data_IF_057513118331
#
_entry.id   IF_057513118331
#
_cell.length_a   1.000
_cell.length_b   1.000
_cell.length_c   1.000
_cell.angle_alpha   90.00
_cell.angle_beta   90.00
_cell.angle_gamma   90.00
#
_symmetry.space_group_name_H-M   'P 1'
#
loop_
_entity.id
_entity.type
_entity.pdbx_description
1 polymer ?
#
# COMPACT_ATOMS: atom_id res chain seq x y z
N UNK A 1 -79.71 -58.17 -18.60
CA UNK A 1 -80.75 -57.27 -18.08
C UNK A 1 -81.77 -57.21 -19.20
N UNK A 2 -83.03 -57.94 -18.89
CA UNK A 2 -84.12 -57.67 -19.91
C UNK A 2 -85.35 -56.85 -19.86
N UNK A 3 -85.83 -56.29 -20.99
CA UNK A 3 -87.18 -55.10 -20.57
C UNK A 3 -88.25 -55.69 -19.87
N UNK A 4 -88.92 -55.23 -19.21
CA UNK A 4 -89.91 -56.02 -18.53
C UNK A 4 -91.34 -55.38 -19.83
N UNK A 5 -92.01 -56.54 -19.88
CA UNK A 5 -93.71 -56.10 -20.50
C UNK A 5 -94.26 -56.67 -20.25
N UNK A 6 -95.92 -55.98 -20.08
CA UNK A 6 -96.67 -56.26 -20.42
C UNK A 6 -97.56 -56.44 -20.86
N UNK A 7 -98.69 -57.32 -21.40
CA UNK A 7 -99.59 -57.32 -22.46
C UNK A 7 -101.12 -56.87 -22.17
N UNK A 8 -101.28 -56.31 -22.92
CA UNK A 8 -102.63 -56.04 -23.14
C UNK A 8 -103.21 -55.71 -24.23
N UNK A 9 -104.09 -56.34 -24.15
CA UNK A 9 -105.34 -56.16 -25.73
C UNK A 9 -104.48 -56.81 -26.86
N UNK A 10 -103.86 -58.27 -26.78
CA UNK A 10 -102.63 -58.53 -27.67
C UNK A 10 -101.16 -57.71 -28.12
N UNK A 11 -101.17 -56.76 -27.43
CA UNK A 11 -99.84 -55.87 -27.87
C UNK A 11 -98.96 -56.14 -26.34
N UNK A 12 -97.29 -56.17 -26.40
CA UNK A 12 -96.61 -56.05 -25.82
C UNK A 12 -96.22 -54.62 -25.37
N UNK A 13 -96.13 -53.89 -23.93
CA UNK A 13 -96.16 -52.49 -23.71
C UNK A 13 -95.14 -52.78 -22.66
N UNK A 14 -93.69 -51.71 -22.73
CA UNK A 14 -92.92 -51.50 -21.65
C UNK A 14 -93.37 -51.39 -19.97
N UNK A 15 -93.15 -51.91 -18.88
CA UNK A 15 -93.74 -51.71 -17.68
C UNK A 15 -93.05 -50.28 -17.36
N UNK A 16 -93.48 -49.75 -16.80
CA UNK A 16 -92.50 -48.17 -16.29
C UNK A 16 -92.46 -48.38 -14.87
N UNK A 17 -92.04 -47.57 -14.38
CA UNK A 17 -91.85 -46.99 -12.85
C UNK A 17 -92.19 -45.80 -12.73
N UNK A 18 -92.67 -45.52 -11.37
CA UNK A 18 -92.86 -44.00 -10.57
C UNK A 18 -92.62 -43.13 -11.01
N UNK A 19 -91.83 -42.93 -11.90
CA UNK A 19 -91.24 -41.88 -12.41
C UNK A 19 -90.60 -41.85 -14.00
N UNK A 20 -92.06 -43.15 -14.59
CA UNK A 20 -91.70 -42.88 -16.20
C UNK A 20 -91.18 -44.12 -16.72
N UNK A 21 -89.65 -44.08 -15.72
CA UNK A 21 -89.04 -44.71 -16.29
C UNK A 21 -89.41 -46.22 -16.90
N UNK A 22 -89.04 -46.65 -18.02
CA UNK A 22 -89.05 -48.60 -18.53
C UNK A 22 -87.98 -49.13 -17.49
N UNK A 23 -88.78 -50.08 -16.75
CA UNK A 23 -88.35 -51.20 -16.04
C UNK A 23 -87.31 -52.31 -16.57
N UNK A 24 -86.72 -52.71 -15.90
CA UNK A 24 -85.55 -53.63 -16.79
C UNK A 24 -84.80 -54.74 -15.32
N UNK A 25 -85.13 -55.53 -15.50
CA UNK A 25 -85.27 -56.91 -14.78
C UNK A 25 -84.05 -57.62 -14.90
N UNK A 26 -82.73 -57.25 -14.08
CA UNK A 26 -81.47 -57.69 -13.90
C UNK A 26 -81.03 -59.06 -14.01
N UNK A 27 -80.25 -59.51 -14.12
CA UNK A 27 -80.07 -61.00 -13.97
C UNK A 27 -80.46 -61.81 -12.58
N UNK A 28 -79.95 -60.92 -11.72
CA UNK A 28 -80.59 -61.32 -10.24
C UNK A 28 -81.96 -61.58 -10.05
N UNK A 29 -82.51 -60.89 -10.80
CA UNK A 29 -84.52 -60.95 -10.61
C UNK A 29 -84.44 -59.57 -10.06
N UNK A 30 -84.05 -58.79 -9.97
CA UNK A 30 -83.99 -57.31 -9.41
C UNK A 30 -84.36 -56.75 -10.61
N UNK A 31 -85.62 -55.60 -10.22
CA UNK A 31 -86.72 -54.54 -11.40
C UNK A 31 -85.86 -53.02 -11.07
N UNK A 32 -85.36 -52.32 -11.70
CA UNK A 32 -84.81 -50.86 -12.08
C UNK A 32 -85.24 -50.22 -13.34
N UNK A 33 -85.92 -48.98 -13.35
CA UNK A 33 -86.29 -47.89 -14.00
C UNK A 33 -84.89 -47.60 -14.69
N UNK A 34 -84.64 -47.54 -15.70
CA UNK A 34 -83.70 -47.07 -16.83
C UNK A 34 -84.14 -45.72 -17.44
N UNK A 35 -82.78 -44.77 -17.27
CA UNK A 35 -82.87 -43.71 -17.52
C UNK A 35 -81.79 -43.56 -18.36
N UNK A 36 -82.47 -43.73 -19.57
CA UNK A 36 -81.47 -43.70 -21.40
C UNK A 36 -80.64 -42.52 -21.02
N UNK A 37 -81.20 -41.18 -20.98
CA UNK A 37 -80.09 -40.01 -21.05
C UNK A 37 -79.34 -39.53 -19.77
N UNK A 38 -79.89 -40.02 -18.55
CA UNK A 38 -78.69 -40.16 -18.15
C UNK A 38 -77.52 -41.23 -18.22
N UNK A 39 -77.60 -42.40 -18.72
CA UNK A 39 -76.76 -43.01 -19.09
C UNK A 39 -75.90 -42.59 -20.06
N UNK A 40 -76.46 -42.16 -21.17
CA UNK A 40 -75.72 -41.82 -22.16
C UNK A 40 -75.01 -40.66 -21.46
N UNK A 41 -75.31 -39.45 -20.89
CA UNK A 41 -74.44 -38.55 -20.37
C UNK A 41 -73.54 -38.91 -19.88
N UNK A 42 -73.83 -39.92 -18.80
CA UNK A 42 -72.81 -40.84 -17.91
C UNK A 42 -71.78 -41.46 -18.88
N UNK A 43 -71.92 -42.50 -19.97
CA UNK A 43 -71.01 -42.91 -20.79
C UNK A 43 -70.26 -41.36 -21.59
N UNK A 44 -71.16 -40.19 -22.12
CA UNK A 44 -69.89 -39.26 -22.89
C UNK A 44 -69.18 -38.95 -21.30
N UNK A 45 -69.47 -38.19 -20.50
CA UNK A 45 -68.19 -38.17 -19.45
C UNK A 45 -67.44 -38.60 -18.83
N UNK A 46 -67.60 -40.01 -18.91
CA UNK A 46 -66.63 -41.65 -18.61
C UNK A 46 -65.24 -41.42 -20.09
N UNK A 47 -66.23 -41.34 -21.19
CA UNK A 47 -65.11 -40.88 -21.96
C UNK A 47 -64.52 -39.59 -22.37
N UNK A 48 -65.06 -38.73 -21.84
CA UNK A 48 -64.43 -37.62 -21.81
C UNK A 48 -62.83 -37.53 -20.64
N UNK A 49 -63.48 -37.98 -19.30
CA UNK A 49 -62.95 -38.75 -18.32
C UNK A 49 -61.28 -39.41 -19.22
N UNK A 50 -61.46 -40.52 -19.90
CA UNK A 50 -61.07 -41.53 -20.70
C UNK A 50 -59.93 -40.74 -21.37
N UNK A 51 -60.32 -40.37 -22.10
CA UNK A 51 -59.68 -39.23 -22.96
C UNK A 51 -58.75 -38.16 -22.12
N UNK A 52 -58.73 -37.47 -21.34
CA UNK A 52 -58.14 -36.62 -20.56
C UNK A 52 -56.93 -37.22 -19.95
N UNK A 53 -57.49 -38.52 -19.25
CA UNK A 53 -56.34 -39.63 -18.60
C UNK A 53 -55.07 -40.03 -19.70
N UNK A 54 -55.76 -40.03 -21.18
CA UNK A 54 -54.57 -40.29 -22.25
C UNK A 54 -53.98 -39.12 -22.55
N UNK A 55 -54.43 -38.30 -22.64
CA UNK A 55 -53.55 -36.69 -22.70
C UNK A 55 -52.71 -36.63 -21.56
N UNK A 56 -53.19 -36.60 -20.70
CA UNK A 56 -52.20 -36.74 -19.28
C UNK A 56 -51.27 -37.81 -19.26
N UNK A 57 -51.23 -38.87 -19.77
CA UNK A 57 -50.48 -39.85 -19.73
C UNK A 57 -49.01 -39.39 -20.59
N UNK A 58 -49.87 -39.07 -22.10
CA UNK A 58 -48.82 -38.83 -23.09
C UNK A 58 -47.72 -37.40 -22.91
N UNK A 59 -48.91 -36.83 -22.32
CA UNK A 59 -47.47 -35.35 -21.58
C UNK A 59 -46.69 -35.56 -20.62
N UNK A 60 -47.16 -36.40 -19.74
CA UNK A 60 -46.04 -36.88 -18.36
C UNK A 60 -45.02 -37.66 -18.95
N UNK A 61 -45.11 -38.73 -19.90
CA UNK A 61 -44.34 -39.43 -20.74
C UNK A 61 -43.06 -38.62 -21.63
N UNK A 62 -43.64 -37.49 -22.54
CA UNK A 62 -43.10 -36.43 -23.20
C UNK A 62 -42.13 -35.74 -22.12
N UNK A 63 -42.63 -35.04 -21.04
CA UNK A 63 -41.47 -34.63 -19.82
C UNK A 63 -40.92 -35.52 -19.39
N UNK A 64 -40.97 -36.69 -18.98
CA UNK A 64 -40.02 -37.82 -18.59
C UNK A 64 -38.80 -38.22 -19.95
N UNK A 65 -39.27 -38.30 -20.97
CA UNK A 65 -38.49 -38.09 -21.65
C UNK A 65 -37.01 -37.03 -21.92
N UNK A 66 -37.60 -36.32 -21.51
CA UNK A 66 -36.51 -35.45 -21.58
C UNK A 66 -35.08 -35.37 -20.44
N UNK A 67 -35.46 -36.47 -19.03
CA UNK A 67 -34.57 -36.67 -18.12
C UNK A 67 -33.95 -38.20 -18.80
N UNK A 68 -34.77 -38.46 -20.17
CA UNK A 68 -33.66 -39.95 -20.38
C UNK A 68 -33.03 -40.48 -19.93
N UNK A 69 -31.69 -39.86 -20.61
CA UNK A 69 -30.17 -39.96 -20.22
C UNK A 69 -29.79 -39.36 -18.91
N UNK A 70 -30.68 -39.50 -17.60
CA UNK A 70 -30.35 -39.17 -16.25
C UNK A 70 -30.21 -40.26 -15.37
N UNK A 71 -28.85 -41.12 -15.24
CA UNK A 71 -28.91 -42.33 -14.90
C UNK A 71 -29.48 -42.07 -13.21
N UNK A 72 -29.28 -40.82 -12.64
CA UNK A 72 -29.60 -40.75 -11.15
C UNK A 72 -29.89 -38.89 -10.81
N UNK A 73 -30.99 -38.83 -10.64
CA UNK A 73 -31.92 -37.47 -11.35
C UNK A 73 -31.55 -36.78 -9.91
N UNK A 74 -31.03 -37.65 -8.31
CA UNK A 74 -30.71 -37.18 -7.16
C UNK A 74 -29.11 -36.52 -7.51
N UNK A 75 -28.20 -36.74 -7.97
CA UNK A 75 -27.13 -36.64 -8.91
C UNK A 75 -27.04 -35.44 -9.67
N UNK A 76 -28.25 -35.56 -10.27
CA UNK A 76 -28.30 -34.36 -11.23
C UNK A 76 -28.15 -32.61 -10.74
N UNK A 77 -29.40 -33.19 -9.54
CA UNK A 77 -29.67 -31.71 -8.93
C UNK A 77 -28.55 -31.39 -8.19
N UNK A 78 -27.59 -32.54 -7.42
CA UNK A 78 -26.60 -32.47 -7.07
C UNK A 78 -25.54 -31.27 -8.13
N UNK A 79 -25.38 -31.75 -9.05
CA UNK A 79 -24.57 -31.05 -9.94
C UNK A 79 -24.82 -29.72 -10.75
N UNK A 80 -26.65 -29.92 -9.98
CA UNK A 80 -26.44 -28.30 -11.01
C UNK A 80 -26.56 -27.33 -9.46
N UNK A 81 -26.88 -28.07 -8.26
CA UNK A 81 -26.37 -27.01 -7.17
C UNK A 81 -25.07 -27.00 -6.62
N UNK A 82 -24.38 -27.75 -7.18
CA UNK A 82 -22.53 -27.17 -7.49
C UNK A 82 -22.40 -26.24 -8.24
N UNK A 83 -22.76 -26.09 -9.50
CA UNK A 83 -22.51 -25.34 -10.30
C UNK A 83 -22.94 -24.28 -10.48
N UNK A 84 -24.10 -23.88 -9.76
CA UNK A 84 -24.82 -22.94 -9.31
C UNK A 84 -24.11 -22.31 -8.10
N UNK A 85 -23.53 -23.23 -7.10
CA UNK A 85 -22.91 -22.52 -6.10
C UNK A 85 -21.19 -22.12 -6.81
N UNK A 86 -20.72 -22.53 -7.70
CA UNK A 86 -19.43 -22.61 -8.78
C UNK A 86 -19.64 -21.26 -9.32
N UNK A 87 -20.48 -20.90 -9.69
CA UNK A 87 -20.48 -19.74 -10.36
C UNK A 87 -21.10 -18.62 -9.68
N UNK A 88 -21.79 -18.52 -8.89
CA UNK A 88 -21.98 -17.52 -7.31
C UNK A 88 -20.53 -17.15 -6.87
N UNK A 89 -19.38 -18.35 -6.29
CA UNK A 89 -18.48 -18.37 -5.58
C UNK A 89 -17.70 -17.60 -7.10
N UNK A 90 -17.77 -17.80 -8.14
CA UNK A 90 -16.78 -17.26 -9.40
C UNK A 90 -17.51 -15.47 -9.38
N UNK A 91 -18.24 -15.12 -9.16
CA UNK A 91 -19.20 -13.83 -9.20
C UNK A 91 -18.64 -13.18 -8.06
N UNK A 92 -18.81 -13.86 -7.07
CA UNK A 92 -17.86 -13.07 -5.39
C UNK A 92 -16.47 -13.21 -5.51
N UNK A 93 -15.71 -14.18 -6.27
CA UNK A 93 -14.39 -13.95 -6.56
C UNK A 93 -14.13 -13.20 -7.76
N UNK A 94 -15.02 -12.85 -8.56
CA UNK A 94 -14.76 -11.64 -9.23
C UNK A 94 -14.36 -10.67 -8.67
N UNK A 95 -15.63 -10.16 -8.49
CA UNK A 95 -15.77 -8.82 -7.35
C UNK A 95 -14.97 -8.79 -6.21
N UNK A 96 -14.44 -9.64 -5.33
CA UNK A 96 -13.39 -9.78 -4.67
C UNK A 96 -11.53 -9.57 -5.39
N UNK A 97 -11.81 -9.88 -6.40
CA UNK A 97 -10.04 -9.97 -7.07
C UNK A 97 -10.10 -8.84 -7.28
N UNK A 98 -10.80 -7.89 -7.88
CA UNK A 98 -11.17 -6.64 -8.43
C UNK A 98 -10.91 -5.48 -7.12
N UNK A 99 -11.64 -5.89 -6.39
CA UNK A 99 -11.35 -5.30 -4.93
C UNK A 99 -9.70 -5.48 -4.40
N UNK A 100 -9.01 -6.38 -4.08
CA UNK A 100 -7.99 -7.56 -3.82
C UNK A 100 -7.18 -6.22 -4.52
N UNK A 101 -7.07 -6.53 -6.05
CA UNK A 101 -5.79 -5.76 -6.86
C UNK A 101 -5.94 -4.17 -6.25
N UNK A 102 -7.05 -3.68 -6.60
CA UNK A 102 -7.31 -2.37 -5.84
C UNK A 102 -6.31 -2.20 -4.54
N UNK A 103 -7.24 -3.00 -3.88
CA UNK A 103 -6.24 -2.74 -2.15
C UNK A 103 -4.42 -3.33 -2.44
N UNK A 104 -4.27 -4.23 -2.98
CA UNK A 104 -2.59 -4.71 -3.14
C UNK A 104 -2.14 -3.66 -4.12
N UNK A 105 -2.63 -2.89 -5.08
CA UNK A 105 -2.57 -1.69 -5.75
C UNK A 105 -2.06 -0.43 -4.81
N UNK A 106 -2.79 -0.30 -4.21
CA UNK A 106 -2.71 0.77 -3.27
C UNK A 106 -2.00 0.78 -2.17
N UNK A 107 -1.73 -0.45 -1.33
CA UNK A 107 -0.59 -1.11 -0.65
C UNK A 107 0.73 -1.07 -1.26
N UNK A 108 0.81 -1.29 -1.71
CA UNK A 108 1.99 -1.09 -2.53
C UNK A 108 2.35 0.31 -3.09
N UNK A 109 1.66 0.89 -3.68
CA UNK A 109 2.08 2.07 -3.40
C UNK A 109 2.38 3.29 -2.62
N UNK A 110 1.66 3.07 -1.38
CA UNK A 110 1.82 3.49 -0.01
C UNK A 110 3.03 3.11 0.41
N UNK A 111 3.46 1.81 0.52
CA UNK A 111 4.96 0.96 0.43
C UNK A 111 6.02 1.71 -0.46
N UNK A 112 5.50 1.90 -1.27
CA UNK A 112 6.44 2.66 -2.58
C UNK A 112 7.26 4.12 -1.89
N UNK A 113 5.68 4.65 -1.64
CA UNK A 113 6.19 6.48 -1.50
C UNK A 113 6.64 6.15 -0.02
N UNK A 114 6.01 5.50 0.93
CA UNK A 114 6.70 5.34 2.04
C UNK A 114 8.49 5.01 1.82
N UNK A 115 9.05 4.25 1.34
CA UNK A 115 10.11 3.63 0.93
C UNK A 115 11.29 4.42 -0.08
N UNK A 116 10.59 5.28 -0.49
CA UNK A 116 11.29 6.30 -1.67
C UNK A 116 11.46 7.99 -0.70
N UNK A 117 10.46 8.00 0.60
CA UNK A 117 10.52 9.04 1.10
C UNK A 117 11.38 8.87 2.42
N UNK A 118 12.13 7.07 2.81
CA UNK A 118 12.66 7.12 3.73
C UNK A 118 14.35 7.32 3.01
N UNK A 119 14.22 6.03 1.65
CA UNK A 119 15.49 6.28 1.07
C UNK A 119 16.19 7.78 0.79
N UNK A 120 15.36 9.20 0.63
CA UNK A 120 15.42 10.48 0.29
C UNK A 120 15.83 11.13 1.78
N UNK A 121 15.36 10.73 2.87
CA UNK A 121 15.84 11.02 4.22
C UNK A 121 16.76 10.10 4.37
N UNK A 122 17.10 9.40 3.85
CA UNK A 122 18.43 8.45 4.54
C UNK A 122 19.48 9.34 3.97
N UNK A 123 19.11 9.01 2.71
CA UNK A 123 20.72 9.91 1.43
C UNK A 123 20.70 11.35 1.76
N UNK A 124 19.96 12.25 2.17
CA UNK A 124 19.82 13.21 2.94
C UNK A 124 20.72 13.46 4.42
N UNK A 125 20.53 12.51 5.12
CA UNK A 125 21.11 12.00 6.47
C UNK A 125 22.63 11.79 6.35
N UNK A 126 22.92 10.83 5.69
CA UNK A 126 24.26 10.35 4.62
C UNK A 126 25.01 11.40 4.34
N UNK A 127 24.54 12.72 3.42
CA UNK A 127 24.91 13.70 2.98
C UNK A 127 25.21 14.25 3.90
N UNK A 128 24.53 15.06 5.10
CA UNK A 128 24.89 15.83 6.14
C UNK A 128 25.80 14.99 6.80
N UNK A 129 25.98 13.98 6.87
CA UNK A 129 26.79 13.00 7.57
C UNK A 129 28.40 13.32 7.42
N UNK A 130 28.56 12.74 6.05
CA UNK A 130 29.64 12.57 5.13
C UNK A 130 30.34 13.77 5.17
N UNK A 131 29.88 14.72 4.57
CA UNK A 131 30.17 16.54 4.54
C UNK A 131 30.50 17.22 5.69
N UNK A 132 29.65 17.24 6.48
CA UNK A 132 30.34 17.67 8.16
C UNK A 132 31.21 16.88 9.07
N UNK A 133 31.53 15.26 8.61
CA UNK A 133 32.48 14.70 8.96
C UNK A 133 33.81 15.20 8.63
N UNK A 134 33.83 15.51 6.91
CA UNK A 134 35.15 15.87 6.19
C UNK A 134 35.17 17.14 6.38
N UNK A 135 34.18 18.31 6.71
CA UNK A 135 34.60 19.20 7.27
C UNK A 135 34.74 19.13 8.87
N UNK A 136 34.89 18.39 9.33
CA UNK A 136 34.99 18.20 10.79
C UNK A 136 36.36 17.47 11.32
N UNK A 137 37.00 16.39 9.65
CA UNK A 137 38.37 16.05 10.19
C UNK A 137 39.13 16.70 9.18
N UNK A 138 38.88 17.69 8.76
CA UNK A 138 39.60 18.64 7.48
C UNK A 138 40.90 19.47 8.51
N UNK A 139 42.19 19.06 7.98
CA UNK A 139 43.64 19.80 8.49
C UNK A 139 43.83 20.94 7.69
N UNK A 140 43.37 21.09 6.50
CA UNK A 140 43.12 22.49 5.59
C UNK A 140 42.41 23.46 6.87
N UNK A 141 41.33 22.99 7.25
CA UNK A 141 40.68 24.27 8.08
C UNK A 141 41.03 24.32 9.86
N UNK A 142 41.95 23.25 9.72
CA UNK A 142 42.77 22.96 11.55
C UNK A 142 43.80 24.00 11.45
N UNK A 143 44.29 23.84 10.57
CA UNK A 143 45.61 24.41 10.51
C UNK A 143 45.95 25.50 9.67
N UNK A 144 45.12 25.89 8.25
CA UNK A 144 45.18 27.36 7.88
C UNK A 144 44.01 28.30 7.61
N UNK A 145 42.79 27.76 8.31
CA UNK A 145 41.34 28.61 8.76
C UNK A 145 41.69 29.50 10.07
N UNK A 146 41.44 30.38 10.27
CA UNK A 146 41.13 31.73 11.19
C UNK A 146 39.61 31.31 11.68
N UNK A 147 39.10 30.62 11.05
CA UNK A 147 37.41 30.63 11.54
C UNK A 147 37.06 28.92 11.69
N UNK A 148 36.59 28.57 12.67
CA UNK A 148 35.69 27.67 13.02
C UNK A 148 35.11 27.03 11.93
N UNK A 149 35.03 25.24 11.76
CA UNK A 149 34.62 24.64 11.09
C UNK A 149 32.78 24.34 10.61
N UNK A 150 32.09 24.80 11.44
CA UNK A 150 30.99 25.00 11.66
C UNK A 150 30.65 26.65 10.80
N UNK A 151 31.32 27.42 10.52
CA UNK A 151 31.08 28.67 9.75
C UNK A 151 31.52 27.86 8.15
N UNK A 152 32.72 27.55 8.42
CA UNK A 152 33.07 27.12 6.85
C UNK A 152 31.84 25.84 6.40
N UNK A 153 31.87 24.86 6.94
CA UNK A 153 30.34 24.35 6.55
C UNK A 153 29.51 25.09 5.86
N UNK A 154 29.19 26.10 6.55
CA UNK A 154 28.10 26.88 6.31
C UNK A 154 27.81 27.75 4.94
N UNK A 155 28.97 28.14 4.90
CA UNK A 155 29.78 28.77 3.93
C UNK A 155 29.74 27.85 2.57
N UNK A 156 30.60 26.52 2.68
CA UNK A 156 31.14 26.23 1.18
C UNK A 156 30.39 24.64 1.34
N UNK A 157 29.84 24.46 2.26
CA UNK A 157 28.86 23.17 2.28
C UNK A 157 28.22 22.61 1.32
N UNK A 158 27.54 23.73 0.23
CA UNK A 158 26.88 23.88 -0.59
C UNK A 158 27.77 23.32 -1.88
N UNK A 159 28.96 23.45 -2.04
CA UNK A 159 29.64 23.20 -3.22
C UNK A 159 30.12 22.08 -3.19
N UNK A 160 29.71 21.13 -2.08
CA UNK A 160 30.37 19.65 -2.13
C UNK A 160 29.01 18.72 -2.41
N UNK A 161 29.30 17.66 -3.24
CA UNK A 161 28.35 16.88 -3.03
C UNK A 161 28.63 15.55 -3.36
N UNK A 162 28.02 14.49 -2.52
CA UNK A 162 28.04 12.84 -2.46
C UNK A 162 27.66 12.31 -3.83
N UNK A 163 28.74 12.34 -4.79
CA UNK A 163 28.29 11.19 -6.22
C UNK A 163 29.43 9.95 -5.66
N UNK A 164 28.93 8.52 -6.27
CA UNK A 164 29.11 7.66 -5.94
C UNK A 164 29.87 7.16 -4.79
N UNK A 165 29.38 7.76 -3.31
CA UNK A 165 29.70 7.53 -2.01
C UNK A 165 31.03 8.11 -1.99
N UNK A 166 31.65 9.16 -2.50
CA UNK A 166 32.60 10.10 -2.25
C UNK A 166 32.29 11.60 -2.20
N UNK A 167 32.89 12.14 -1.54
CA UNK A 167 32.70 14.00 -1.29
C UNK A 167 33.06 14.49 -2.92
N UNK A 168 32.36 15.09 -3.77
CA UNK A 168 33.26 15.67 -4.62
C UNK A 168 32.50 16.84 -4.64
N UNK A 169 34.00 18.14 -5.15
CA UNK A 169 33.39 19.38 -5.10
C UNK A 169 33.27 19.91 -5.98
N UNK A 170 32.63 21.54 -6.01
CA UNK A 170 31.91 22.24 -7.52
C UNK A 170 32.17 23.47 -7.49
N UNK A 171 33.16 23.79 -8.15
CA UNK A 171 33.31 25.27 -7.98
C UNK A 171 31.94 26.36 -8.36
N UNK A 172 31.79 27.63 -8.30
CA UNK A 172 30.51 28.71 -8.09
C UNK A 172 30.16 28.42 -9.82
N UNK A 173 30.72 28.09 -10.91
CA UNK A 173 30.09 28.17 -12.15
C UNK A 173 29.64 26.40 -12.10
N UNK A 174 29.42 25.45 -11.33
CA UNK A 174 28.89 24.26 -11.35
C UNK A 174 29.73 23.39 -12.27
N UNK A 175 31.55 23.29 -12.17
CA UNK A 175 32.13 22.46 -12.39
C UNK A 175 32.88 21.60 -11.61
N UNK A 176 33.64 20.50 -11.72
CA UNK A 176 34.11 19.73 -10.62
C UNK A 176 35.58 19.89 -10.60
N UNK A 177 35.92 20.03 -9.43
CA UNK A 177 37.36 20.59 -9.13
C UNK A 177 37.93 19.53 -8.96
N UNK A 178 39.10 19.28 -9.81
CA UNK A 178 39.84 18.57 -10.24
C UNK A 178 41.70 18.54 -9.31
N UNK A 179 42.10 17.64 -8.86
CA UNK A 179 43.22 17.52 -8.14
C UNK A 179 44.64 18.41 -9.23
N UNK A 180 45.26 19.33 -8.24
CA UNK A 180 46.47 19.84 -8.97
C UNK A 180 47.52 19.17 -8.93
N UNK A 181 47.82 18.01 -7.69
CA UNK A 181 48.57 17.26 -7.04
C UNK A 181 48.70 16.27 -8.21
N UNK A 182 47.12 15.57 -8.61
CA UNK A 182 47.07 14.54 -9.62
C UNK A 182 46.08 14.47 -10.84
N UNK A 183 46.55 15.54 -12.29
CA UNK A 183 45.80 15.61 -13.17
C UNK A 183 44.73 14.52 -13.34
N UNK A 184 43.97 14.81 -13.76
CA UNK A 184 42.85 13.92 -14.19
C UNK A 184 41.53 13.21 -12.52
N UNK A 185 42.33 13.22 -11.80
CA UNK A 185 41.65 12.35 -10.58
C UNK A 185 40.55 14.15 -9.86
N UNK A 186 39.65 13.76 -9.12
CA UNK A 186 38.98 15.09 -8.46
C UNK A 186 39.80 15.20 -7.47
N UNK A 187 39.62 16.62 -6.83
CA UNK A 187 40.29 17.26 -5.92
C UNK A 187 39.89 16.04 -4.59
N UNK A 188 40.87 16.32 -3.26
CA UNK A 188 40.54 15.86 -2.55
C UNK A 188 39.62 16.48 -1.52
N UNK A 189 39.11 16.44 -0.51
CA UNK A 189 38.40 17.16 0.06
C UNK A 189 39.16 18.85 0.91
N UNK A 190 40.44 18.39 1.42
CA UNK A 190 40.91 20.25 1.90
C UNK A 190 41.29 20.51 0.38
N UNK A 191 41.67 19.77 -0.67
CA UNK A 191 42.60 20.45 -1.86
C UNK A 191 41.17 21.27 -2.29
N UNK A 192 39.78 20.80 -2.47
CA UNK A 192 38.82 21.43 -3.23
C UNK A 192 38.73 22.99 -2.49
N UNK A 193 38.72 22.67 -0.74
CA UNK A 193 38.50 23.47 -0.14
C UNK A 193 38.95 24.76 -0.21
N UNK A 194 40.47 24.13 -0.46
CA UNK A 194 41.63 25.47 -0.43
C UNK A 194 40.73 25.78 -1.79
N UNK A 195 40.79 25.25 -2.76
CA UNK A 195 40.59 26.03 -3.81
C UNK A 195 39.21 26.60 -4.02
N UNK A 196 38.48 26.38 -3.41
CA UNK A 196 37.03 27.26 -3.01
C UNK A 196 37.56 28.34 -2.17
N UNK A 197 38.22 28.47 -1.32
CA UNK A 197 38.40 29.15 -0.29
C UNK A 197 39.87 30.78 -0.78
N UNK A 198 40.24 30.31 -1.55
CA UNK A 198 41.18 31.00 -2.33
C UNK A 198 40.60 32.00 -3.77
N UNK A 199 39.46 31.58 -3.79
CA UNK A 199 38.65 31.82 -5.12
C UNK A 199 37.58 33.29 -4.48
N UNK A 200 37.18 32.81 -3.02
CA UNK A 200 36.18 33.72 -2.20
C UNK A 200 37.02 35.50 -1.96
N UNK A 201 36.13 36.14 -2.41
CA UNK A 201 36.71 37.44 -2.15
C UNK A 201 36.82 38.02 -0.56
N UNK A 202 36.49 37.90 0.24
CA UNK A 202 37.36 37.57 1.33
C UNK A 202 37.94 37.01 2.09
N UNK A 203 38.67 35.96 1.42
CA UNK A 203 39.41 35.32 1.55
C UNK A 203 40.86 35.13 2.61
N UNK A 204 41.51 36.41 2.65
CA UNK A 204 42.13 37.41 3.96
C UNK A 204 41.62 37.54 5.18
N UNK A 205 40.10 37.67 5.25
CA UNK A 205 39.77 37.32 6.70
C UNK A 205 39.38 35.95 7.28
N UNK A 206 39.49 35.34 6.45
CA UNK A 206 39.24 33.50 6.81
C UNK A 206 40.73 32.41 6.82
N UNK A 207 41.14 33.18 6.13
CA UNK A 207 43.02 32.28 6.20
C UNK A 207 43.34 32.88 7.77
N UNK A 208 44.11 31.82 8.01
CA UNK A 208 45.24 32.50 8.93
C UNK A 208 46.04 33.37 8.22
N UNK A 209 46.67 34.14 9.05
CA UNK A 209 47.68 35.43 8.62
C UNK A 209 49.01 34.53 8.58
N UNK A 210 49.47 34.31 7.22
CA UNK A 210 50.77 33.81 6.65
C UNK A 210 52.00 34.06 8.07
N UNK A 211 52.11 33.24 8.89
CA UNK A 211 53.24 33.82 9.42
C UNK A 211 54.15 34.00 9.17
N UNK A 212 55.13 34.89 9.09
CA UNK A 212 56.19 35.59 9.31
C UNK A 212 56.18 36.05 11.03
N UNK A 213 56.54 35.10 11.15
CA UNK A 213 56.51 34.74 12.68
C UNK A 213 57.44 36.50 13.59
N UNK A 214 56.34 37.37 13.78
CA UNK A 214 56.34 38.51 14.04
C UNK A 214 56.40 38.57 15.55
N UNK A 215 57.74 38.59 16.60
CA UNK A 215 58.14 38.74 17.61
C UNK A 215 56.85 38.64 18.84
N UNK A 216 56.49 37.72 19.56
CA UNK A 216 56.82 37.73 21.12
C UNK A 216 55.16 38.25 21.72
N UNK A 217 54.21 37.57 22.20
CA UNK A 217 53.85 37.61 22.96
C UNK A 217 53.14 36.10 23.32
N UNK A 218 53.81 36.08 24.43
CA UNK A 218 53.35 34.80 25.44
C UNK A 218 52.33 35.07 25.88
N UNK A 219 50.90 34.88 25.97
CA UNK A 219 49.82 35.37 27.27
C UNK A 219 50.20 34.64 28.10
N UNK A 220 50.97 35.36 29.25
CA UNK A 220 50.70 34.66 30.01
C UNK A 220 49.46 34.91 30.89
N UNK A 221 48.71 33.86 31.87
CA UNK A 221 47.71 34.09 32.25
C UNK A 221 48.06 34.57 33.99
N UNK A 222 47.67 36.30 33.44
CA UNK A 222 47.57 37.35 34.67
C UNK A 222 46.39 37.84 34.31
N UNK A 223 45.37 38.19 35.35
CA UNK A 223 44.32 38.59 35.42
C UNK A 223 44.16 40.15 35.33
N UNK A 224 42.93 40.27 34.91
CA UNK A 224 43.15 41.69 34.11
C UNK A 224 42.98 42.58 35.08
N UNK A 225 43.99 43.80 34.64
CA UNK A 225 43.94 44.94 35.59
C UNK A 225 45.61 44.43 36.98
N UNK A 226 46.19 43.06 36.82
CA UNK A 226 47.48 43.13 37.85
C UNK A 226 48.32 43.72 36.50
N UNK A 227 49.25 44.93 37.64
CA UNK A 227 50.56 45.63 37.19
C UNK A 227 51.54 44.62 37.09
N UNK A 228 52.57 44.18 35.74
CA UNK A 228 53.09 43.65 35.98
C UNK A 228 54.99 44.03 35.39
N UNK A 229 55.61 43.79 35.43
CA UNK A 229 57.23 44.08 35.23
C UNK A 229 58.01 43.42 35.13
N UNK A 230 59.06 43.13 34.05
CA UNK A 230 59.67 42.44 33.76
C UNK A 230 61.08 41.92 34.57
N UNK A 231 61.75 41.00 35.07
CA UNK A 231 62.46 41.19 36.20
C UNK A 231 64.15 42.00 35.79
N UNK A 232 64.18 41.89 34.30
CA UNK A 232 65.40 42.83 33.77
C UNK A 232 64.61 44.61 34.22
N UNK A 233 64.03 45.01 34.31
CA UNK A 233 63.02 46.21 34.22
C UNK A 233 63.65 46.01 36.16
N UNK A 234 63.17 45.47 36.76
CA UNK A 234 63.13 45.68 38.20
C UNK A 234 64.37 45.61 38.81
N UNK A 235 65.28 44.98 37.94
CA UNK A 235 66.83 44.75 38.54
C UNK A 235 67.39 46.24 38.27
N UNK A 236 66.81 47.21 36.82
CA UNK A 236 67.69 48.29 36.66
C UNK A 236 66.99 49.27 37.58
N UNK A 237 65.83 49.58 38.54
CA UNK A 237 65.63 50.03 39.50
C UNK A 237 66.60 50.65 40.47
N UNK A 238 66.72 51.75 40.90
CA UNK A 238 67.46 52.40 42.05
C UNK A 238 66.47 51.55 43.53
N UNK A 239 67.45 51.43 44.84
CA UNK A 239 66.72 50.60 45.96
C UNK A 239 65.54 51.26 46.54
N UNK A 240 65.55 52.34 46.53
CA UNK A 240 64.02 53.49 46.12
C UNK A 240 63.10 52.93 45.68
N UNK A 241 63.28 53.13 44.07
CA UNK A 241 62.15 52.72 43.14
C UNK A 241 61.64 50.97 43.40
N UNK A 242 62.57 50.04 43.58
CA UNK A 242 62.16 48.55 44.14
C UNK A 242 61.24 49.03 45.30
N UNK A 243 61.47 49.34 46.15
CA UNK A 243 60.73 49.10 47.00
C UNK A 243 59.32 49.94 46.74
N UNK A 244 59.40 50.69 46.36
CA UNK A 244 58.44 51.09 45.82
C UNK A 244 57.49 50.00 45.13
N UNK A 245 57.96 49.84 43.90
CA UNK A 245 57.71 48.61 43.09
C UNK A 245 57.34 47.42 43.97
N UNK A 246 57.81 46.93 44.96
CA UNK A 246 57.17 45.71 46.09
C UNK A 246 55.64 45.95 47.00
N UNK A 247 55.84 47.50 47.15
CA UNK A 247 54.93 47.87 47.65
C UNK A 247 53.49 48.18 47.18
N UNK A 248 53.68 48.53 46.04
CA UNK A 248 52.83 48.91 44.93
C UNK A 248 52.21 46.97 44.32
N UNK A 249 52.36 46.35 45.30
CA UNK A 249 52.11 44.79 44.58
C UNK A 249 52.39 44.78 43.27
N UNK A 250 53.41 44.90 42.42
CA UNK A 250 53.60 44.19 40.92
C UNK A 250 54.31 43.28 40.76
N UNK A 251 53.95 42.10 40.08
CA UNK A 251 54.18 40.93 39.96
C UNK A 251 55.43 41.04 38.75
N UNK A 252 56.63 40.04 39.50
CA UNK A 252 57.76 40.30 38.43
C UNK A 252 57.88 39.09 37.84
N UNK A 253 57.21 39.28 36.63
CA UNK A 253 57.47 38.00 35.56
C UNK A 253 58.90 38.07 34.92
N UNK A 254 59.78 37.21 34.24
CA UNK A 254 60.61 37.27 33.55
C UNK A 254 60.67 38.41 32.27
#
# INVERSE_FOLDING_TARGET
MKLKTVEVNGKNYAEVDANGLPVYVHDDGKEIGFDAAQAVNKISSLNGEAKTHREAKEAAETKLAAFANISDPAKAIEALELMTKIDQKKLIDAGAVDQVRAEITKTFQTQLDEATAQSKALEGQLYEAKIGGSFAASKFITDKLAIPSDFVQARFGQSFKLEDGKVVAYDPSGNKIYSRSKPGELASFDEALEHLVEQYPQKDHILKASGNSGGGSQQTQHSAGQKTMKRSAFDSLDPSARQAALADKITIVD
#
